data_IF_653149696807
#
_entry.id   IF_653149696807
#
_cell.length_a   1.000
_cell.length_b   1.000
_cell.length_c   1.000
_cell.angle_alpha   90.00
_cell.angle_beta   90.00
_cell.angle_gamma   90.00
#
_symmetry.space_group_name_H-M   'P 1'
#
loop_
_entity.id
_entity.type
_entity.pdbx_description
1 polymer ?
#
# COMPACT_ATOMS: atom_id res chain seq x y z
N UNK A 1 22.81 11.96 16.53
CA UNK A 1 22.27 11.94 15.94
C UNK A 1 21.41 11.70 15.75
N UNK A 2 21.21 11.86 15.24
CA UNK A 2 20.42 11.40 15.07
C UNK A 2 19.89 11.02 14.17
N UNK A 3 19.23 10.96 14.29
CA UNK A 3 18.98 10.16 14.22
C UNK A 3 17.92 10.48 13.42
N UNK A 4 17.95 10.41 13.10
CA UNK A 4 17.30 10.94 12.66
C UNK A 4 16.72 9.58 11.93
N UNK A 5 15.86 10.38 12.20
CA UNK A 5 15.54 10.03 10.83
C UNK A 5 15.88 9.17 10.81
N UNK A 6 15.75 8.71 10.46
CA UNK A 6 15.64 7.90 9.77
C UNK A 6 14.75 7.05 9.84
N UNK A 7 14.25 6.56 9.09
CA UNK A 7 13.03 5.08 8.62
C UNK A 7 13.94 4.00 9.17
N UNK A 8 14.07 3.37 10.40
CA UNK A 8 14.30 2.37 10.71
C UNK A 8 13.86 1.08 10.05
N UNK A 9 13.86 -0.33 9.83
CA UNK A 9 13.00 -1.18 9.34
C UNK A 9 11.74 -1.36 10.15
N UNK A 10 12.10 -1.15 11.35
CA UNK A 10 10.67 -1.77 12.22
C UNK A 10 9.97 -0.59 12.03
N UNK A 11 10.68 0.69 12.14
CA UNK A 11 9.51 1.64 11.48
C UNK A 11 8.48 1.46 10.84
N UNK A 12 9.33 1.53 9.39
CA UNK A 12 8.70 1.22 8.01
C UNK A 12 7.59 -0.04 8.33
N UNK A 13 7.87 -1.20 8.79
CA UNK A 13 6.79 -2.22 9.21
C UNK A 13 5.36 -1.50 10.34
N UNK A 14 5.51 -0.57 10.92
CA UNK A 14 4.68 0.20 12.08
C UNK A 14 3.85 0.98 10.91
N UNK A 15 4.75 1.92 10.36
CA UNK A 15 3.48 2.68 8.95
C UNK A 15 2.54 1.79 8.12
N UNK A 16 3.70 0.85 7.65
CA UNK A 16 2.48 0.56 6.52
C UNK A 16 1.64 -0.28 7.37
N UNK A 17 1.86 -1.22 8.53
CA UNK A 17 0.87 -2.02 9.14
C UNK A 17 -0.33 -1.28 9.63
N UNK A 18 -0.25 0.38 9.80
CA UNK A 18 -1.11 1.08 10.40
C UNK A 18 -1.81 1.84 9.33
N UNK A 19 -1.14 2.09 7.67
CA UNK A 19 -1.72 2.68 6.65
C UNK A 19 -2.73 1.18 6.37
N UNK A 20 -2.30 0.04 6.40
CA UNK A 20 -3.12 -0.74 6.21
C UNK A 20 -4.37 -1.15 6.76
N UNK A 21 -4.52 -0.53 7.68
CA UNK A 21 -5.89 -0.40 8.93
C UNK A 21 -6.36 0.38 8.48
N UNK A 22 -6.06 1.70 8.15
CA UNK A 22 -6.23 2.78 7.54
C UNK A 22 -7.30 2.82 6.74
N UNK A 23 -6.61 2.16 5.52
CA UNK A 23 -7.64 2.10 3.94
C UNK A 23 -8.06 0.70 4.08
N UNK A 24 -8.86 -0.22 5.23
CA UNK A 24 -8.95 -1.52 5.26
C UNK A 24 -10.48 -1.38 4.59
N UNK A 25 -10.58 -0.74 4.42
CA UNK A 25 -12.06 -0.67 3.74
C UNK A 25 -12.77 -0.43 2.09
N UNK A 26 -11.12 -0.73 1.61
CA UNK A 26 -11.08 -0.56 0.01
C UNK A 26 -10.11 -1.27 -0.17
N UNK A 27 -9.63 -2.04 0.55
CA UNK A 27 -8.73 -3.24 0.35
C UNK A 27 -8.96 -4.73 0.96
N UNK A 28 -8.48 -6.02 0.42
CA UNK A 28 -9.01 -7.33 1.30
C UNK A 28 -8.02 -7.90 1.03
N UNK A 29 -7.89 -8.49 2.56
CA UNK A 29 -6.89 -9.64 3.11
C UNK A 29 -5.18 -9.46 3.23
N UNK A 30 -4.71 -7.56 4.06
CA UNK A 30 -3.35 -7.59 3.90
C UNK A 30 -2.46 -8.34 4.56
N UNK A 31 -1.22 -8.71 3.86
CA UNK A 31 -1.14 -9.77 4.70
C UNK A 31 0.33 -8.82 6.12
N UNK A 32 0.42 -9.54 6.93
CA UNK A 32 1.34 -8.83 7.98
C UNK A 32 2.42 -8.31 7.47
N UNK A 33 2.67 -7.16 7.95
CA UNK A 33 4.03 -6.57 6.95
C UNK A 33 5.33 -7.01 7.19
N UNK A 34 6.48 -7.54 6.55
CA UNK A 34 7.53 -7.84 6.95
C UNK A 34 8.69 -7.23 6.37
N UNK A 35 9.96 -7.35 6.97
CA UNK A 35 11.04 -7.00 6.27
C UNK A 35 11.33 -7.87 5.43
N UNK A 36 11.60 -7.05 3.84
CA UNK A 36 12.38 -8.15 3.24
C UNK A 36 13.11 -6.65 2.28
N UNK A 37 14.61 -7.14 2.32
CA UNK A 37 15.92 -6.27 1.49
C UNK A 37 15.72 -5.06 2.05
N UNK A 38 15.38 -4.94 3.05
CA UNK A 38 15.70 -3.66 4.04
C UNK A 38 13.94 -2.58 3.82
N UNK A 39 13.58 -3.22 3.31
CA UNK A 39 12.02 -2.52 3.48
C UNK A 39 10.87 -3.36 3.66
N UNK A 40 9.92 -2.85 4.48
CA UNK A 40 8.54 -3.00 4.60
C UNK A 40 7.82 -4.00 3.52
N UNK A 41 7.49 -4.90 3.19
CA UNK A 41 6.56 -5.45 2.30
C UNK A 41 5.57 -6.23 2.85
N UNK A 42 4.57 -6.20 2.10
CA UNK A 42 3.02 -6.85 2.37
C UNK A 42 2.28 -7.22 0.97
N UNK A 43 1.28 -7.90 0.76
CA UNK A 43 0.76 -8.30 -0.34
C UNK A 43 -0.88 -7.98 0.25
N UNK A 44 -1.73 -7.97 -0.75
CA UNK A 44 -2.65 -7.36 -0.78
C UNK A 44 -3.80 -7.53 -1.80
N UNK A 45 -5.47 -7.79 -1.50
CA UNK A 45 -5.99 -8.25 -2.89
C UNK A 45 -7.04 -6.83 -2.74
N UNK A 46 -6.67 -6.47 -4.18
CA UNK A 46 -7.63 -5.29 -4.68
C UNK A 46 -8.93 -5.47 -5.07
N UNK A 47 -9.85 -4.75 -4.32
CA UNK A 47 -11.35 -4.70 -4.82
C UNK A 47 -11.79 -5.22 -6.09
N UNK A 48 -10.64 -4.48 -6.89
CA UNK A 48 -11.02 -4.55 -8.76
C UNK A 48 -10.30 -6.24 -9.15
N UNK A 49 -11.31 -7.13 -9.48
CA UNK A 49 -10.75 -8.60 -9.89
C UNK A 49 -10.08 -8.99 -9.08
N UNK A 50 -10.02 -8.83 -7.66
CA UNK A 50 -9.32 -9.68 -6.49
C UNK A 50 -8.03 -10.07 -7.07
N UNK A 51 -7.23 -8.94 -7.67
CA UNK A 51 -6.18 -8.79 -8.02
C UNK A 51 -5.28 -8.71 -6.80
N UNK A 52 -4.23 -9.57 -6.41
CA UNK A 52 -2.95 -9.39 -5.69
C UNK A 52 -2.18 -8.68 -6.06
N UNK A 53 -1.49 -7.73 -5.17
CA UNK A 53 -0.59 -7.06 -5.72
C UNK A 53 0.38 -6.73 -4.47
N UNK A 54 1.94 -6.95 -4.49
CA UNK A 54 2.59 -6.64 -3.72
C UNK A 54 3.17 -4.98 -3.35
N UNK A 55 3.36 -4.84 -2.35
CA UNK A 55 3.85 -3.25 -2.20
C UNK A 55 4.91 -2.87 -0.55
N UNK A 56 5.79 -2.32 -1.51
CA UNK A 56 6.88 -2.42 -0.70
C UNK A 56 6.66 -0.68 -0.17
N UNK A 57 7.48 -0.50 1.52
CA UNK A 57 7.56 1.06 2.08
C UNK A 57 8.98 1.31 2.03
N UNK A 58 9.24 1.95 1.38
CA UNK A 58 10.51 2.40 2.46
C UNK A 58 10.87 3.54 2.48
N UNK A 59 12.28 4.74 2.27
CA UNK A 59 12.26 5.77 2.99
C UNK A 59 12.53 6.57 1.39
N UNK A 60 11.78 6.04 0.37
CA UNK A 60 11.70 6.61 -0.68
C UNK A 60 9.82 6.92 -1.23
N UNK A 61 9.17 6.10 -0.69
CA UNK A 61 8.20 6.17 -0.53
C UNK A 61 7.24 4.91 -1.09
N UNK A 62 5.97 4.54 -1.55
CA UNK A 62 5.66 3.33 -1.60
C UNK A 62 5.58 2.66 -2.88
N UNK A 63 6.04 1.49 -3.45
CA UNK A 63 6.12 0.93 -4.55
C UNK A 63 5.20 -0.62 -4.77
N UNK A 64 5.06 -0.77 -5.95
CA UNK A 64 4.26 -1.76 -6.03
C UNK A 64 5.24 -2.72 -6.61
N UNK A 65 5.89 -4.04 -6.12
CA UNK A 65 6.97 -5.26 -6.16
C UNK A 65 6.02 -5.93 -7.10
N UNK A 66 4.91 -6.29 -7.19
CA UNK A 66 4.55 -7.70 -8.20
C UNK A 66 2.98 -7.44 -8.47
N UNK A 67 2.24 -8.31 -9.40
CA UNK A 67 0.96 -7.77 -9.93
C UNK A 67 0.35 -8.96 -10.07
N UNK A 68 -0.80 -9.52 -9.69
CA UNK A 68 -1.01 -11.07 -10.02
C UNK A 68 -2.13 -10.97 -11.56
N UNK A 69 -2.44 -10.13 -12.32
CA UNK A 69 -2.84 -9.72 -13.88
C UNK A 69 -1.90 -8.14 -14.26
N UNK A 70 -2.32 -9.01 -15.62
CA UNK A 70 -1.40 -8.09 -16.51
C UNK A 70 -1.93 -6.72 -16.55
N UNK A 71 -2.72 -6.47 -16.46
CA UNK A 71 -3.05 -5.07 -16.54
C UNK A 71 -2.92 -3.82 -15.57
N UNK A 72 -2.02 -4.56 -14.24
CA UNK A 72 -1.13 -3.62 -13.74
C UNK A 72 0.42 -3.90 -13.87
N UNK A 73 0.65 -4.33 -14.54
CA UNK A 73 2.15 -4.31 -14.84
C UNK A 73 2.76 -3.32 -14.82
N UNK A 74 2.50 -2.34 -15.79
CA UNK A 74 3.04 -0.83 -15.88
C UNK A 74 3.29 0.04 -14.45
N UNK A 75 2.51 -0.80 -13.64
CA UNK A 75 2.78 0.01 -12.38
C UNK A 75 3.94 -0.41 -11.10
N UNK A 76 4.44 -1.50 -11.58
CA UNK A 76 5.47 -2.57 -11.25
C UNK A 76 7.09 -1.05 -11.17
N UNK A 77 7.25 -0.72 -9.73
CA UNK A 77 8.51 0.12 -9.91
C UNK A 77 7.81 1.32 -9.77
N UNK A 78 6.90 1.57 -9.90
CA UNK A 78 6.49 3.17 -10.04
C UNK A 78 6.30 3.57 -8.42
N UNK A 79 7.17 4.73 -7.85
CA UNK A 79 6.56 5.40 -6.62
C UNK A 79 6.00 6.22 -6.55
N UNK A 80 5.18 5.79 -5.54
CA UNK A 80 3.97 6.91 -5.11
C UNK A 80 4.35 7.16 -3.47
N UNK A 81 3.69 8.71 -3.61
CA UNK A 81 4.27 9.39 -1.69
C UNK A 81 3.27 8.58 -0.71
N UNK A 82 2.18 8.06 -0.93
CA UNK A 82 1.56 7.58 0.36
C UNK A 82 0.89 6.29 -0.37
N UNK A 83 0.37 5.52 0.62
CA UNK A 83 -0.61 4.52 0.37
C UNK A 83 -1.71 5.07 -0.51
N UNK A 84 -2.23 5.65 -0.31
CA UNK A 84 -3.67 6.03 -0.71
C UNK A 84 -3.35 6.58 -2.22
N UNK A 85 -2.49 7.20 -2.74
CA UNK A 85 -1.93 7.70 -4.07
C UNK A 85 -1.84 6.05 -5.08
N UNK A 86 -1.16 4.83 -4.23
CA UNK A 86 -0.65 3.94 -5.12
C UNK A 86 -2.27 3.69 -5.16
N UNK A 87 -3.24 3.24 -3.86
CA UNK A 87 -4.05 2.63 -4.39
C UNK A 87 -5.29 3.27 -5.60
N UNK A 88 -5.13 4.57 -5.39
CA UNK A 88 -6.05 5.55 -5.70
C UNK A 88 -5.51 5.41 -7.74
N UNK A 89 -4.37 4.90 -7.99
CA UNK A 89 -3.70 4.85 -9.61
C UNK A 89 -4.02 3.90 -10.02
N UNK A 90 -4.14 2.50 -9.20
CA UNK A 90 -4.50 1.15 -9.41
C UNK A 90 -6.10 -0.12 -9.64
N UNK A 91 -6.89 1.36 -8.17
CA UNK A 91 -8.33 0.46 -8.28
C UNK A 91 -9.22 1.48 -8.26
N UNK A 92 -9.95 1.53 -8.87
CA UNK A 92 -11.11 2.46 -9.01
C UNK A 92 -12.36 1.99 -8.02
N UNK A 93 -12.06 0.56 -7.85
CA UNK A 93 -13.04 0.11 -6.80
C UNK A 93 -12.61 1.06 -4.98
N UNK A 94 -11.19 1.03 -4.88
CA UNK A 94 -11.03 1.87 -3.74
C UNK A 94 -11.19 3.24 -3.92
N UNK A 95 -11.44 3.64 -5.05
CA UNK A 95 -11.85 5.26 -5.09
C UNK A 95 -13.04 5.52 -4.79
N UNK A 96 -13.98 4.42 -5.33
CA UNK A 96 -15.16 4.86 -4.82
C UNK A 96 -15.35 4.67 -3.67
N UNK A 97 -14.78 3.59 -2.68
CA UNK A 97 -14.98 3.18 -1.51
C UNK A 97 -14.55 4.03 -0.35
N UNK A 98 -13.33 4.47 -0.99
CA UNK A 98 -12.90 6.14 -0.04
C UNK A 98 -13.60 6.95 -0.08
N UNK A 99 -14.41 7.26 -1.31
CA UNK A 99 -15.44 8.35 -1.37
C UNK A 99 -16.83 7.72 -0.49
N UNK A 100 -17.29 6.70 -0.47
CA UNK A 100 -18.12 6.25 -0.25
C UNK A 100 -17.83 6.38 1.79
N UNK A 101 -16.59 5.69 2.20
CA UNK A 101 -16.28 6.34 3.76
C UNK A 101 -16.13 7.74 4.09
N UNK A 102 -15.85 8.52 3.40
CA UNK A 102 -15.92 9.96 3.80
C UNK A 102 -17.15 10.52 3.42
N UNK A 103 -18.14 10.18 3.21
CA UNK A 103 -19.89 10.48 2.32
C UNK A 103 -20.39 10.05 4.03
N UNK A 104 -19.89 8.98 4.40
CA UNK A 104 -20.90 8.33 5.50
C UNK A 104 -19.83 9.23 7.17
N UNK A 105 -19.33 9.89 7.15
CA UNK A 105 -19.18 10.85 8.38
C UNK A 105 -19.30 12.02 8.23
N UNK A 106 -20.12 12.36 7.51
CA UNK A 106 -20.64 13.43 7.40
C UNK A 106 -22.45 13.69 7.43
#
# INVERSE_FOLDING_TARGET
MHTEQIATAAGLVAELADELRTHAYGIRSPEQPAIVDGRAQTTLILLDDEASIGVALSSSGYAVTRVSHNKYEKSVGVLYETLTALLSALSPAFNSAMHRALCSRL
#
